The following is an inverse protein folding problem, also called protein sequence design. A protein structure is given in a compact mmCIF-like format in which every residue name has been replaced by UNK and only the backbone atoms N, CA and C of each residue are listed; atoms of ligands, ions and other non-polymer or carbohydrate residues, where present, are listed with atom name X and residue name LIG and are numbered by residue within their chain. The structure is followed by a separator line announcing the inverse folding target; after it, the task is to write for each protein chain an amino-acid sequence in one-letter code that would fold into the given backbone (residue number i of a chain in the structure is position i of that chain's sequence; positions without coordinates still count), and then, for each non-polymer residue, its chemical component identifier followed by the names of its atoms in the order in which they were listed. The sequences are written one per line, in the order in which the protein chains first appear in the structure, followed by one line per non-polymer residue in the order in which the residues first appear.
data_IF_674677534910
#
_entry.id   IF_674677534910
#
_cell.length_a   1.000
_cell.length_b   1.000
_cell.length_c   1.000
_cell.angle_alpha   90.00
_cell.angle_beta   90.00
_cell.angle_gamma   90.00
#
_symmetry.space_group_name_H-M   'P 1'
#
loop_
_entity.id
_entity.type
_entity.pdbx_description
1 polymer ?
#
# COMPACT_ATOMS: atom_id res chain seq x y z
N UNK A 1 -17.99 -36.39 46.78
CA UNK A 1 -17.15 -35.23 47.18
C UNK A 1 -16.00 -35.22 46.65
N UNK A 2 -15.89 -33.95 46.91
CA UNK A 2 -14.39 -33.69 46.27
C UNK A 2 -13.71 -33.64 44.58
N UNK A 3 -14.09 -32.67 43.85
CA UNK A 3 -13.08 -32.49 43.19
C UNK A 3 -12.88 -31.03 43.22
N UNK A 4 -11.82 -30.08 43.05
CA UNK A 4 -11.07 -29.02 43.26
C UNK A 4 -11.19 -28.39 41.71
N UNK A 5 -11.30 -27.30 41.71
CA UNK A 5 -10.93 -26.55 40.15
C UNK A 5 -10.92 -25.55 40.63
N UNK A 6 -9.34 -25.22 40.41
CA UNK A 6 -8.17 -24.07 40.40
C UNK A 6 -8.96 -23.40 39.44
N UNK A 7 -9.48 -22.11 39.67
CA UNK A 7 -9.99 -21.16 38.51
C UNK A 7 -8.98 -20.14 38.83
N UNK A 8 -7.79 -20.12 37.72
CA UNK A 8 -7.13 -19.07 36.89
C UNK A 8 -7.66 -17.96 36.08
N UNK A 9 -7.70 -16.81 36.73
CA UNK A 9 -8.45 -15.73 36.96
C UNK A 9 -7.41 -14.80 36.26
N UNK A 10 -7.72 -14.57 34.34
CA UNK A 10 -7.11 -13.61 33.30
C UNK A 10 -8.05 -12.05 33.48
N UNK A 11 -6.71 -11.42 34.11
CA UNK A 11 -7.60 -10.28 34.20
C UNK A 11 -7.65 -9.07 33.09
N UNK A 12 -8.61 -9.36 32.57
CA UNK A 12 -8.73 -8.28 31.54
C UNK A 12 -8.85 -6.97 31.37
N UNK A 13 -7.74 -6.36 30.81
CA UNK A 13 -7.06 -4.91 30.67
C UNK A 13 -7.66 -4.53 29.22
N UNK A 14 -8.16 -5.13 27.99
CA UNK A 14 -8.03 -4.89 26.73
C UNK A 14 -8.73 -3.61 26.68
N UNK A 15 -8.15 -2.76 26.87
CA UNK A 15 -9.22 -1.12 26.28
C UNK A 15 -8.07 0.03 25.87
N UNK A 16 -6.40 0.04 25.74
CA UNK A 16 -6.38 1.23 25.48
C UNK A 16 -5.05 0.90 23.96
N UNK A 17 -4.92 -0.82 23.79
CA UNK A 17 -3.67 -1.20 22.89
C UNK A 17 -4.26 -0.92 21.42
N UNK A 18 -5.22 -1.34 21.23
CA UNK A 18 -5.83 -1.70 19.69
C UNK A 18 -5.19 -0.83 18.39
N UNK A 19 -5.21 0.71 18.82
CA UNK A 19 -4.98 1.93 17.94
C UNK A 19 -3.36 1.73 17.75
N UNK A 20 -2.40 1.41 18.66
CA UNK A 20 -1.49 1.58 18.58
C UNK A 20 -0.50 0.39 18.18
N UNK A 21 -1.29 -0.67 17.74
CA UNK A 21 -1.12 -2.10 17.65
C UNK A 21 -1.17 -2.53 16.23
N UNK A 22 -2.25 -1.45 15.47
CA UNK A 22 -1.57 -1.79 13.97
C UNK A 22 -0.98 -0.92 13.48
N UNK A 23 -0.34 0.07 13.93
CA UNK A 23 0.94 0.79 13.60
C UNK A 23 2.16 -0.14 13.65
N UNK A 24 2.15 -1.11 14.71
CA UNK A 24 3.25 -1.35 15.45
C UNK A 24 2.94 -3.04 15.01
N UNK A 25 1.76 -3.31 14.72
CA UNK A 25 2.34 -4.75 13.89
C UNK A 25 2.42 -4.69 12.57
N UNK A 26 2.19 -3.45 11.84
CA UNK A 26 2.81 -3.67 10.58
C UNK A 26 4.74 -3.41 10.18
N UNK A 27 4.80 -3.04 11.39
CA UNK A 27 6.27 -2.87 11.58
C UNK A 27 7.40 -4.39 12.26
N UNK A 28 6.37 -5.03 12.48
CA UNK A 28 6.82 -6.90 12.66
C UNK A 28 6.90 -7.71 11.72
N UNK A 29 6.33 -7.46 10.70
CA UNK A 29 6.62 -8.16 9.43
C UNK A 29 7.89 -8.03 8.82
N UNK A 30 9.03 -8.20 9.79
CA UNK A 30 10.37 -8.17 9.77
C UNK A 30 11.21 -9.48 9.77
N UNK A 31 11.01 -10.51 9.38
CA UNK A 31 11.35 -11.79 9.79
C UNK A 31 11.49 -12.93 7.94
N UNK A 32 13.02 -12.91 7.62
CA UNK A 32 12.83 -13.50 6.34
C UNK A 32 12.41 -13.15 5.00
N UNK A 33 12.86 -12.39 4.72
CA UNK A 33 13.04 -12.14 3.48
C UNK A 33 14.23 -12.64 2.80
N UNK A 34 13.37 -13.75 2.14
CA UNK A 34 13.95 -15.02 1.44
C UNK A 34 14.39 -13.88 0.10
N UNK A 35 15.33 -13.63 -0.07
CA UNK A 35 15.75 -13.82 -1.11
C UNK A 35 15.58 -14.12 -2.57
N UNK A 36 14.36 -14.45 -3.19
CA UNK A 36 13.86 -15.58 -4.17
C UNK A 36 14.76 -14.82 -5.57
N UNK A 37 15.85 -15.15 -5.85
CA UNK A 37 16.24 -14.89 -7.07
C UNK A 37 15.14 -14.64 -7.94
N UNK A 38 14.43 -14.21 -8.43
CA UNK A 38 13.22 -14.15 -9.74
C UNK A 38 14.30 -14.78 -11.05
N UNK A 39 13.83 -15.73 -11.41
CA UNK A 39 13.85 -16.48 -12.75
C UNK A 39 13.79 -15.10 -13.89
N UNK A 40 14.60 -15.39 -14.51
CA UNK A 40 15.08 -14.86 -15.66
C UNK A 40 13.94 -13.89 -16.31
N UNK A 41 13.85 -12.53 -16.65
CA UNK A 41 13.39 -11.24 -17.28
C UNK A 41 13.62 -10.14 -17.30
N UNK A 42 14.73 -9.85 -17.82
CA UNK A 42 14.59 -7.94 -18.20
C UNK A 42 15.74 -7.47 -16.68
N UNK A 43 16.74 -8.09 -16.32
CA UNK A 43 17.88 -6.61 -16.10
C UNK A 43 18.17 -6.14 -17.60
N UNK A 44 17.19 -4.59 -17.80
CA UNK A 44 17.17 -4.10 -19.11
C UNK A 44 19.05 -3.41 -19.29
N UNK A 45 18.66 -2.74 -20.76
CA UNK A 45 19.49 -2.22 -21.19
C UNK A 45 20.94 -1.59 -20.33
N UNK A 46 21.70 -1.58 -21.04
CA UNK A 46 22.94 -0.37 -20.32
C UNK A 46 22.04 1.27 -19.63
N UNK A 47 21.69 1.76 -18.87
CA UNK A 47 21.37 3.04 -18.67
C UNK A 47 21.52 3.97 -19.95
N UNK A 48 20.64 4.77 -20.46
CA UNK A 48 20.82 5.73 -21.54
C UNK A 48 21.17 6.72 -20.46
N UNK A 49 22.48 8.00 -21.24
CA UNK A 49 22.90 9.09 -20.60
C UNK A 49 22.02 10.40 -20.15
N UNK A 50 20.55 10.14 -21.31
CA UNK A 50 19.91 10.80 -20.97
C UNK A 50 18.40 10.06 -19.56
N UNK A 51 18.68 9.42 -19.27
CA UNK A 51 17.79 8.48 -17.86
C UNK A 51 18.80 9.04 -16.48
N UNK A 52 20.11 8.95 -16.58
CA UNK A 52 21.04 9.08 -15.73
C UNK A 52 20.58 10.38 -15.71
N UNK A 53 20.62 11.33 -16.30
CA UNK A 53 20.34 13.01 -15.84
C UNK A 53 18.83 13.13 -15.53
N UNK A 54 18.14 12.91 -15.74
CA UNK A 54 16.56 13.05 -15.85
C UNK A 54 16.46 12.32 -14.22
N UNK A 55 16.74 11.22 -14.17
CA UNK A 55 16.57 10.38 -12.71
C UNK A 55 17.46 11.42 -11.52
N UNK A 56 18.40 12.01 -11.91
CA UNK A 56 19.17 12.80 -10.75
C UNK A 56 17.92 13.97 -10.34
N UNK A 57 17.42 14.45 -12.02
CA UNK A 57 16.40 15.51 -11.37
C UNK A 57 15.35 15.39 -10.63
N UNK A 58 14.89 13.92 -10.52
CA UNK A 58 14.10 13.34 -10.03
C UNK A 58 14.27 13.03 -8.34
N UNK A 59 15.83 12.63 -8.04
CA UNK A 59 16.29 12.16 -6.80
C UNK A 59 16.15 13.83 -6.00
N UNK A 60 16.72 14.72 -6.95
CA UNK A 60 16.86 16.29 -6.42
C UNK A 60 14.83 16.45 -5.45
N UNK A 61 14.22 16.40 -6.26
CA UNK A 61 12.81 16.22 -5.95
C UNK A 61 12.47 15.34 -5.00
N UNK A 62 13.22 14.06 -4.65
CA UNK A 62 13.06 13.70 -3.52
C UNK A 62 13.42 13.63 -2.51
N UNK A 63 14.51 14.71 -2.55
CA UNK A 63 14.97 15.49 -1.05
C UNK A 63 14.43 16.12 -0.98
N UNK A 64 13.79 17.06 -2.13
CA UNK A 64 12.67 18.31 -1.23
C UNK A 64 11.45 17.57 -0.67
N UNK A 65 11.09 16.79 -1.17
CA UNK A 65 10.31 15.60 -0.62
C UNK A 65 10.47 15.52 0.89
N UNK A 66 11.70 14.91 1.16
CA UNK A 66 12.34 14.35 2.62
C UNK A 66 11.76 15.75 3.27
N UNK A 67 12.54 16.71 2.85
CA UNK A 67 12.98 17.96 3.78
C UNK A 67 11.70 18.19 4.56
N UNK A 68 10.36 18.39 3.73
CA UNK A 68 9.16 18.94 4.24
C UNK A 68 8.53 17.92 5.34
N UNK A 69 8.85 16.09 5.21
CA UNK A 69 8.67 15.22 5.63
C UNK A 69 7.28 14.28 4.96
N UNK A 70 7.42 14.14 4.03
CA UNK A 70 7.16 13.38 3.33
C UNK A 70 8.19 12.75 2.84
N UNK A 71 7.26 11.20 1.96
CA UNK A 71 7.96 9.96 1.61
C UNK A 71 9.14 10.23 0.62
N UNK A 72 9.96 9.90 0.26
CA UNK A 72 11.15 10.96 -0.58
C UNK A 72 10.83 10.07 -2.13
N UNK A 73 10.05 10.31 -2.94
CA UNK A 73 9.82 9.96 -4.09
C UNK A 73 9.68 11.44 -4.52
N UNK A 74 10.27 11.15 -5.73
CA UNK A 74 9.93 12.74 -7.21
C UNK A 74 9.98 11.75 -8.25
N UNK A 75 9.46 12.63 -9.36
CA UNK A 75 8.77 12.14 -10.34
C UNK A 75 9.05 13.44 -11.65
N UNK A 76 9.69 13.37 -12.82
CA UNK A 76 9.88 14.17 -13.54
C UNK A 76 8.91 13.36 -14.84
N UNK A 77 8.31 14.26 -15.99
CA UNK A 77 7.72 14.01 -16.97
C UNK A 77 8.61 14.87 -18.34
N UNK A 78 8.93 14.14 -19.51
CA UNK A 78 10.04 14.64 -20.69
C UNK A 78 9.29 14.63 -21.54
N UNK A 79 9.20 15.64 -22.60
CA UNK A 79 9.03 15.24 -24.35
C UNK A 79 10.08 14.54 -24.70
N UNK A 80 9.75 13.29 -25.34
CA UNK A 80 10.62 12.76 -26.26
C UNK A 80 11.68 13.25 -26.82
N UNK A 81 10.59 14.10 -27.89
CA UNK A 81 11.05 15.33 -29.04
C UNK A 81 11.85 16.47 -29.28
N UNK A 82 12.02 16.86 -27.65
CA UNK A 82 12.20 18.42 -27.06
C UNK A 82 13.91 17.79 -26.39
N UNK A 83 13.41 17.09 -25.39
CA UNK A 83 14.16 16.93 -24.34
C UNK A 83 13.42 17.44 -23.38
N UNK A 84 12.75 18.72 -23.53
CA UNK A 84 11.87 19.62 -22.60
C UNK A 84 11.53 18.63 -21.26
N UNK A 85 11.49 19.11 -19.94
CA UNK A 85 10.70 18.74 -18.52
C UNK A 85 9.56 19.33 -18.76
N UNK A 86 8.40 18.51 -18.96
CA UNK A 86 6.74 19.42 -18.76
C UNK A 86 6.19 19.58 -16.94
N UNK A 87 6.62 18.35 -16.74
CA UNK A 87 6.10 18.33 -15.21
C UNK A 87 7.54 17.96 -14.17
N UNK A 88 7.20 18.36 -13.40
CA UNK A 88 8.35 18.02 -12.07
C UNK A 88 7.86 18.11 -10.67
N UNK A 89 7.18 16.91 -9.75
CA UNK A 89 6.74 17.05 -8.66
C UNK A 89 7.60 15.90 -7.73
N UNK A 90 7.05 16.19 -6.63
CA UNK A 90 7.16 15.16 -5.61
C UNK A 90 6.10 14.60 -5.02
N UNK A 91 6.51 13.68 -4.02
CA UNK A 91 5.09 12.93 -3.30
C UNK A 91 4.58 14.32 -2.14
N UNK A 92 3.16 13.98 -2.05
CA UNK A 92 2.77 15.48 -1.18
C UNK A 92 1.49 15.35 -0.54
N UNK A 93 1.67 13.72 -0.45
CA UNK A 93 0.53 13.29 0.49
C UNK A 93 0.08 13.49 1.93
N UNK A 94 1.33 13.52 2.34
CA UNK A 94 0.72 14.18 4.11
C UNK A 94 0.09 15.79 4.03
N UNK A 95 1.31 16.55 3.17
CA UNK A 95 0.93 17.84 3.14
C UNK A 95 -0.47 18.38 2.26
N UNK A 96 -0.65 17.89 1.44
CA UNK A 96 -2.07 17.97 0.86
C UNK A 96 -3.47 17.36 1.31
N UNK A 97 -3.10 16.12 2.18
CA UNK A 97 -4.04 15.10 3.02
C UNK A 97 -4.92 14.43 2.07
N UNK A 98 -4.47 14.16 0.41
CA UNK A 98 -4.88 13.54 -0.48
C UNK A 98 -4.11 12.43 -0.68
N UNK A 99 -4.74 11.20 -0.73
CA UNK A 99 -4.38 9.99 -0.91
C UNK A 99 -3.76 9.54 -1.97
N UNK A 100 -3.90 10.38 -3.39
CA UNK A 100 -3.28 10.30 -4.56
C UNK A 100 -2.49 11.33 -5.15
N UNK A 101 -2.12 12.11 -3.83
CA UNK A 101 -1.24 13.35 -4.03
C UNK A 101 0.40 12.20 -4.63
N UNK A 102 0.78 11.34 -5.33
CA UNK A 102 1.87 10.86 -5.41
C UNK A 102 2.92 11.48 -6.49
N UNK A 103 4.07 11.59 -6.54
CA UNK A 103 4.44 12.20 -7.52
C UNK A 103 3.98 12.13 -8.78
N UNK A 104 3.78 10.94 -9.16
CA UNK A 104 3.99 10.55 -10.91
C UNK A 104 2.16 10.97 -11.27
N UNK A 105 0.83 11.40 -10.22
CA UNK A 105 -0.33 11.59 -10.35
C UNK A 105 -0.19 12.95 -10.52
N UNK A 106 1.03 13.88 -9.65
CA UNK A 106 1.01 15.16 -10.00
C UNK A 106 1.54 15.34 -10.86
N UNK A 107 2.80 14.56 -11.52
CA UNK A 107 3.27 15.28 -12.95
C UNK A 107 2.15 15.37 -13.81
N UNK A 108 1.22 14.29 -13.84
CA UNK A 108 0.14 14.13 -15.04
C UNK A 108 -0.49 15.02 -14.71
N UNK A 109 -1.13 15.79 -13.61
CA UNK A 109 -2.09 17.15 -13.61
C UNK A 109 -1.48 18.19 -14.04
N UNK A 110 -0.25 18.30 -13.63
CA UNK A 110 0.79 19.29 -14.17
C UNK A 110 1.03 19.50 -15.40
N UNK A 111 1.31 18.38 -16.32
CA UNK A 111 1.27 18.57 -17.90
C UNK A 111 0.16 18.64 -18.12
N UNK A 112 -0.76 17.75 -17.73
CA UNK A 112 -1.71 17.85 -18.85
C UNK A 112 -2.56 19.85 -18.71
N UNK A 113 -2.12 20.23 -17.91
CA UNK A 113 -2.65 21.82 -17.47
C UNK A 113 -2.14 22.49 -18.28
N UNK A 114 -0.47 21.91 -18.25
CA UNK A 114 0.28 22.93 -19.22
C UNK A 114 0.04 22.65 -20.80
N UNK A 115 -0.02 21.24 -21.51
CA UNK A 115 -0.60 21.45 -22.26
C UNK A 115 -1.59 21.49 -23.17
N UNK A 116 -2.75 21.95 -22.11
CA UNK A 116 -4.15 22.09 -22.31
C UNK A 116 -4.64 20.71 -22.96
N UNK A 117 -4.36 19.87 -22.46
CA UNK A 117 -4.35 18.31 -22.97
C UNK A 117 -4.31 17.19 -22.22
N UNK A 118 -5.42 15.96 -21.85
CA UNK A 118 -4.81 15.06 -21.43
C UNK A 118 -3.79 13.90 -21.70
N UNK A 119 -3.95 13.81 -23.11
CA UNK A 119 -2.88 12.93 -23.88
C UNK A 119 -1.58 13.57 -23.58
N UNK A 120 -0.69 12.74 -22.99
CA UNK A 120 0.44 13.19 -22.98
C UNK A 120 1.50 11.89 -23.74
N UNK A 121 0.80 11.74 -25.00
CA UNK A 121 1.87 10.85 -25.67
C UNK A 121 3.26 11.55 -26.36
N UNK A 122 4.21 10.72 -26.39
CA UNK A 122 5.93 10.88 -26.80
C UNK A 122 6.27 11.53 -25.79
N UNK A 123 5.95 11.05 -24.28
CA UNK A 123 6.97 12.04 -23.36
C UNK A 123 7.22 10.09 -22.35
N UNK A 124 8.03 10.56 -21.90
CA UNK A 124 8.69 9.79 -20.57
C UNK A 124 8.64 10.12 -19.26
N UNK A 125 8.10 9.43 -18.39
CA UNK A 125 7.72 9.43 -16.72
C UNK A 125 8.93 9.04 -16.37
N UNK A 126 10.32 9.39 -15.51
CA UNK A 126 10.96 9.31 -15.03
C UNK A 126 10.96 9.55 -13.03
N UNK A 127 10.68 8.29 -12.00
CA UNK A 127 10.44 8.24 -11.12
C UNK A 127 11.46 7.73 -9.81
N UNK A 128 11.62 7.52 -9.11
CA UNK A 128 12.79 7.38 -8.12
C UNK A 128 12.57 5.84 -7.54
N UNK A 129 11.33 5.79 -7.38
CA UNK A 129 10.66 4.44 -7.61
C UNK A 129 9.80 3.95 -7.60
N UNK A 130 9.69 2.21 -8.62
CA UNK A 130 8.62 1.61 -9.19
C UNK A 130 7.08 2.34 -8.74
N UNK A 131 6.20 2.61 -10.22
CA UNK A 131 5.19 3.28 -9.57
C UNK A 131 3.82 1.57 -8.99
N UNK A 132 3.45 2.71 -8.42
CA UNK A 132 2.09 1.81 -7.83
C UNK A 132 0.73 1.28 -8.66
N UNK A 133 0.27 0.64 -8.64
CA UNK A 133 -1.39 0.13 -9.60
C UNK A 133 -1.83 1.67 -10.22
N UNK A 134 -2.27 2.66 -9.08
CA UNK A 134 -2.41 3.78 -9.08
C UNK A 134 -2.18 4.34 -10.50
N UNK A 135 -0.48 4.95 -10.12
CA UNK A 135 0.34 5.83 -10.75
C UNK A 135 0.67 4.98 -12.39
N UNK A 136 0.47 3.87 -12.60
CA UNK A 136 0.93 3.01 -13.51
C UNK A 136 -0.14 3.23 -14.36
N UNK A 137 -1.48 3.13 -14.28
CA UNK A 137 -2.58 2.45 -14.74
C UNK A 137 -2.72 4.44 -15.10
N UNK A 138 -2.94 5.28 -13.94
CA UNK A 138 -2.67 6.43 -14.45
C UNK A 138 -2.09 6.61 -15.85
N UNK A 139 -1.07 6.59 -15.90
CA UNK A 139 0.78 6.56 -16.78
C UNK A 139 -0.23 6.00 -18.12
N UNK A 140 -1.08 5.07 -18.59
CA UNK A 140 -1.23 4.39 -19.55
C UNK A 140 -2.87 5.38 -19.83
N UNK A 141 -3.34 5.40 -18.69
CA UNK A 141 -4.61 6.48 -19.54
C UNK A 141 -3.99 8.03 -19.80
N UNK A 142 -3.05 8.46 -19.56
CA UNK A 142 -2.71 9.40 -20.23
C UNK A 142 -2.02 9.76 -21.49
N UNK A 143 -2.07 8.48 -21.93
CA UNK A 143 -1.13 7.62 -22.62
C UNK A 143 0.87 8.35 -22.85
N UNK A 144 1.49 8.55 -21.60
CA UNK A 144 2.84 8.36 -21.41
C UNK A 144 3.20 7.33 -22.03
N UNK A 145 4.39 7.20 -23.10
CA UNK A 145 4.98 6.43 -24.00
C UNK A 145 6.12 5.49 -23.26
N UNK A 146 6.98 6.04 -22.24
CA UNK A 146 7.71 5.15 -21.91
C UNK A 146 7.59 5.37 -20.11
N UNK A 147 8.07 4.95 -19.17
CA UNK A 147 8.46 4.51 -17.90
C UNK A 147 9.93 4.39 -17.19
N UNK A 148 10.49 4.89 -16.94
CA UNK A 148 11.85 4.79 -16.24
C UNK A 148 12.01 4.93 -14.67
N UNK A 149 12.49 3.88 -14.08
CA UNK A 149 12.44 4.14 -12.26
C UNK A 149 13.65 3.58 -11.70
N UNK A 150 14.08 4.03 -10.67
CA UNK A 150 14.95 3.84 -9.62
C UNK A 150 15.17 2.22 -8.89
N UNK A 151 14.43 2.55 -7.63
CA UNK A 151 14.52 1.30 -6.51
C UNK A 151 13.02 0.83 -7.00
N UNK A 152 13.43 -0.80 -6.65
CA UNK A 152 11.89 -1.64 -6.68
C UNK A 152 11.10 -1.15 -5.70
N UNK A 153 9.79 -1.75 -5.77
CA UNK A 153 8.95 -1.50 -4.91
C UNK A 153 8.10 -2.60 -4.04
N UNK A 154 8.52 -3.37 -3.24
CA UNK A 154 8.48 -4.79 -3.16
C UNK A 154 6.51 -5.00 -2.29
N UNK A 155 6.56 -3.57 -1.66
CA UNK A 155 5.07 -3.53 -1.23
C UNK A 155 3.91 -3.34 -2.06
N UNK A 156 4.34 -2.71 -2.85
CA UNK A 156 3.51 -2.00 -3.53
C UNK A 156 3.45 -1.63 -5.38
N UNK A 157 5.01 -2.04 -5.56
CA UNK A 157 5.23 -1.89 -7.21
C UNK A 157 4.35 -2.71 -8.12
N UNK A 158 3.79 -1.94 -9.09
CA UNK A 158 3.09 -2.86 -10.62
C UNK A 158 3.62 -2.83 -11.60
N UNK A 159 5.10 -2.76 -11.73
CA UNK A 159 6.06 -2.90 -12.98
C UNK A 159 6.90 -4.39 -12.74
N UNK A 160 6.33 -5.31 -11.77
CA UNK A 160 6.98 -6.70 -11.85
C UNK A 160 7.31 -7.42 -10.30
N UNK A 161 7.36 -6.47 -9.13
CA UNK A 161 7.52 -7.01 -7.91
C UNK A 161 6.31 -7.16 -7.60
N UNK A 162 5.04 -6.46 -6.82
CA UNK A 162 4.36 -6.78 -6.63
C UNK A 162 3.08 -7.78 -7.59
N UNK A 163 2.87 -6.97 -8.30
CA UNK A 163 2.38 -7.08 -9.98
C UNK A 163 2.91 -6.42 -10.82
N UNK A 164 1.83 -6.97 -12.45
CA UNK A 164 2.96 -6.58 -13.66
C UNK A 164 1.89 -6.08 -14.45
N UNK A 165 1.15 -5.05 -14.55
CA UNK A 165 0.57 -4.33 -15.00
C UNK A 165 0.71 -3.81 -16.17
N UNK A 166 2.17 -3.37 -16.69
CA UNK A 166 3.19 -3.03 -18.09
C UNK A 166 2.87 -4.50 -18.72
N UNK A 167 3.20 -5.53 -18.21
CA UNK A 167 2.79 -6.99 -19.42
C UNK A 167 1.54 -7.72 -19.44
N UNK A 168 0.43 -6.93 -18.95
CA UNK A 168 -0.81 -6.97 -19.86
C UNK A 168 -0.94 -6.18 -20.81
N UNK A 169 -0.87 -6.37 -21.73
CA UNK A 169 -1.59 -5.95 -23.14
C UNK A 169 -2.57 -5.88 -23.14
N UNK A 170 -2.89 -4.41 -23.06
CA UNK A 170 -4.28 -3.30 -22.75
C UNK A 170 -4.56 -3.10 -24.25
N UNK A 171 -5.69 -3.26 -24.76
CA UNK A 171 -6.42 -2.78 -25.91
C UNK A 171 -6.36 -1.15 -26.13
N UNK A 172 -5.86 -0.01 -25.12
CA UNK A 172 -6.48 1.08 -24.99
C UNK A 172 -4.87 2.16 -25.14
N UNK A 173 -4.30 1.40 -24.78
CA UNK A 173 -2.59 1.94 -24.59
C UNK A 173 -1.61 0.89 -24.55
N UNK A 174 -0.07 0.69 -24.93
CA UNK A 174 1.04 -0.01 -24.40
C UNK A 174 1.82 0.69 -24.19
N UNK A 175 2.56 0.55 -23.26
CA UNK A 175 3.75 1.26 -23.47
C UNK A 175 4.71 0.90 -24.09
N UNK A 176 5.86 1.64 -24.47
CA UNK A 176 6.31 1.09 -25.36
C UNK A 176 8.08 0.66 -24.73
N UNK A 177 8.30 0.84 -23.46
CA UNK A 177 9.31 0.21 -22.52
C UNK A 177 8.74 1.03 -20.86
N UNK A 178 9.19 -0.19 -20.31
CA UNK A 178 8.97 0.39 -18.42
C UNK A 178 10.31 -0.29 -18.29
N UNK A 179 11.50 0.52 -17.81
CA UNK A 179 12.48 0.25 -17.34
C UNK A 179 12.99 0.97 -16.03
N UNK A 180 13.56 -0.34 -14.91
CA UNK A 180 13.91 -0.44 -13.99
C UNK A 180 15.01 -0.12 -13.86
N UNK A 181 15.82 0.43 -12.10
CA UNK A 181 17.01 0.65 -11.65
C UNK A 181 17.84 1.36 -11.93
N UNK A 182 17.30 2.76 -12.64
CA UNK A 182 18.20 3.44 -13.58
C UNK A 182 18.64 4.29 -11.74
N UNK A 183 19.86 4.26 -11.66
CA UNK A 183 20.21 5.06 -10.34
C UNK A 183 19.25 4.62 -8.86
N UNK A 184 19.52 3.09 -9.18
CA UNK A 184 18.77 2.23 -7.73
C UNK A 184 19.50 2.70 -6.52
N UNK A 185 20.84 2.46 -6.03
CA UNK A 185 21.03 2.47 -4.88
C UNK A 185 20.87 4.16 -4.23
N UNK A 186 20.99 4.64 -5.06
CA UNK A 186 20.83 6.28 -4.48
C UNK A 186 19.36 6.75 -4.48
N UNK A 187 18.00 6.14 -5.37
CA UNK A 187 17.25 6.24 -4.60
C UNK A 187 16.74 5.28 -3.57
N UNK A 188 17.61 4.31 -3.23
CA UNK A 188 16.93 2.79 -2.17
C UNK A 188 17.54 3.89 -0.92
N UNK A 189 18.84 4.50 -1.19
CA UNK A 189 19.39 5.52 0.14
C UNK A 189 18.68 6.45 0.92
N UNK A 190 17.62 7.23 0.16
CA UNK A 190 16.55 7.95 0.59
C UNK A 190 15.57 7.50 0.80
N UNK A 191 15.17 6.51 0.74
CA UNK A 191 13.87 5.87 1.66
C UNK A 191 14.52 5.00 2.73
N UNK A 192 15.33 4.70 2.71
CA UNK A 192 15.88 3.40 3.96
C UNK A 192 16.45 4.67 4.75
N UNK A 193 17.09 5.86 4.63
CA UNK A 193 17.36 7.19 5.71
C UNK A 193 16.48 7.73 5.96
N UNK A 194 14.94 7.97 5.31
CA UNK A 194 14.13 8.58 5.17
C UNK A 194 13.47 8.00 6.93
N UNK A 195 13.15 6.67 6.84
CA UNK A 195 12.10 5.26 7.55
C UNK A 195 13.34 5.48 8.47
N UNK A 196 14.41 5.20 8.72
CA UNK A 196 15.70 5.60 9.62
C UNK A 196 15.25 6.42 10.73
N UNK A 197 15.86 7.91 10.06
CA UNK A 197 15.38 8.89 10.71
C UNK A 197 13.86 9.10 11.54
N UNK A 198 12.79 8.72 10.83
CA UNK A 198 11.76 8.60 11.10
C UNK A 198 11.10 7.88 12.62
N UNK A 199 11.74 6.99 12.59
CA UNK A 199 11.90 5.25 13.41
C UNK A 199 12.78 6.19 14.85
N UNK A 200 14.31 6.36 14.53
CA UNK A 200 14.71 7.30 16.13
C UNK A 200 14.07 8.61 16.22
N UNK A 201 13.34 9.08 15.54
CA UNK A 201 12.69 10.23 15.93
C UNK A 201 11.68 9.97 16.88
N UNK A 202 10.95 8.65 16.44
CA UNK A 202 9.87 8.24 17.30
C UNK A 202 10.24 7.44 18.80
N UNK A 203 11.62 6.89 18.68
CA UNK A 203 11.92 6.11 19.76
C UNK A 203 12.10 7.49 20.74
N UNK A 204 12.80 8.36 20.20
CA UNK A 204 13.07 9.38 21.00
C UNK A 204 11.83 10.14 21.54
N UNK A 205 11.12 10.14 21.01
CA UNK A 205 9.71 10.81 21.85
C UNK A 205 9.19 9.84 22.84
N UNK A 206 8.81 8.37 22.53
CA UNK A 206 8.44 7.53 23.82
C UNK A 206 9.50 7.26 24.91
N UNK A 207 11.11 7.80 24.51
CA UNK A 207 11.57 7.76 25.72
C UNK A 207 11.91 9.19 26.78
N UNK A 208 11.51 10.39 26.02
CA UNK A 208 11.12 11.71 26.39
C UNK A 208 9.97 11.47 27.72
N UNK A 209 8.90 11.41 26.82
CA UNK A 209 7.90 10.48 27.46
C UNK A 209 7.76 9.83 28.87
N UNK A 210 8.79 9.09 28.49
CA UNK A 210 8.60 7.80 30.19
C UNK A 210 9.75 9.04 30.93
N UNK A 211 10.54 9.62 30.59
CA UNK A 211 11.50 10.28 31.45
C UNK A 211 10.16 11.75 32.11
N UNK A 212 9.68 12.12 31.68
CA UNK A 212 8.59 13.01 32.20
C UNK A 212 7.75 12.64 32.78
N UNK A 213 7.02 11.50 32.84
CA UNK A 213 6.22 10.66 33.20
C UNK A 213 6.95 10.60 34.87
N UNK A 214 7.94 9.95 34.98
CA UNK A 214 9.04 9.75 35.93
C UNK A 214 9.06 10.89 36.82
N UNK A 215 9.53 12.05 36.42
CA UNK A 215 9.76 13.31 37.05
C UNK A 215 8.60 14.08 37.39
N UNK A 216 7.23 13.61 36.92
CA UNK A 216 6.00 14.34 37.23
C UNK A 216 5.60 13.73 38.57
N UNK A 217 6.27 12.47 38.65
CA UNK A 217 5.64 11.19 39.65
C UNK A 217 6.96 12.14 41.39
N UNK A 218 7.52 12.20 41.03
CA UNK A 218 8.58 12.98 42.31
C UNK A 218 8.49 14.20 42.95
N UNK A 219 7.67 15.35 42.41
CA UNK A 219 7.31 16.21 43.12
C UNK A 219 5.85 16.38 43.88
N UNK A 220 5.42 15.22 44.25
CA UNK A 220 4.09 15.26 45.21
C UNK A 220 4.52 14.13 46.16
N UNK A 221 4.83 15.03 47.26
CA UNK A 221 4.85 14.56 48.61
C UNK A 221 3.25 14.73 49.26
N UNK A 222 2.56 13.75 49.93
CA UNK A 222 1.81 14.04 51.33
C UNK A 222 0.62 15.39 50.74
N UNK A 223 0.14 14.80 49.98
CA UNK A 223 -1.35 15.16 50.28
C UNK A 223 -2.41 14.21 49.45
N UNK A 224 -3.00 13.19 50.27
CA UNK A 224 -4.31 12.66 49.92
C UNK A 224 -5.46 13.79 49.19
N UNK A 225 -5.86 14.38 48.42
CA UNK A 225 -7.28 14.93 48.04
C UNK A 225 -7.80 14.29 46.98
N UNK A 226 -8.51 12.99 47.20
CA UNK A 226 -9.03 12.49 46.45
C UNK A 226 -10.60 13.12 45.44
N UNK A 227 -9.81 13.63 44.41
CA UNK A 227 -11.33 14.73 43.35
C UNK A 227 -11.67 13.22 42.86
N UNK A 228 -13.16 13.68 42.87
CA UNK A 228 -13.97 12.70 42.42
C UNK A 228 -13.77 12.28 40.69
N UNK A 229 -13.43 11.03 40.44
CA UNK A 229 -13.87 10.09 38.61
C UNK A 229 -15.21 10.81 38.88
N UNK A 230 -15.70 10.84 37.13
CA UNK A 230 -16.94 11.05 37.02
C UNK A 230 -17.50 9.33 37.05
N UNK A 231 -18.83 9.39 37.28
CA UNK A 231 -19.27 7.63 37.57
C UNK A 231 -19.25 7.23 36.28
N UNK A 232 -18.71 5.86 36.23
CA UNK A 232 -18.57 5.04 34.83
C UNK A 232 -20.45 4.99 34.26
N UNK A 233 -20.46 5.12 32.94
CA UNK A 233 -21.55 4.96 32.10
C UNK A 233 -22.88 3.66 32.61
N UNK A 234 -24.04 3.86 33.05
CA UNK A 234 -24.51 3.08 33.29
C UNK A 234 -24.81 1.55 32.04
N UNK A 235 -24.79 0.62 32.68
CA UNK A 235 -24.66 -0.49 31.83
C UNK A 235 -26.06 -0.98 30.44
N UNK A 236 -25.17 -0.70 29.49
CA UNK A 236 -26.24 -0.93 28.16
C UNK A 236 -27.01 -2.18 28.57
N UNK A 237 -28.51 -1.28 28.61
CA UNK A 237 -29.72 -2.69 28.36
C UNK A 237 -29.93 -3.68 27.27
N UNK A 238 -30.32 -4.67 27.72
CA UNK A 238 -30.16 -5.99 27.11
C UNK A 238 -30.56 -5.72 25.64
N UNK A 239 -31.65 -4.70 25.30
CA UNK A 239 -32.36 -4.10 24.17
C UNK A 239 -30.81 -3.57 22.79
N UNK A 240 -29.90 -2.68 23.67
CA UNK A 240 -29.46 -2.41 23.23
C UNK A 240 -27.36 -3.30 23.10
N UNK A 241 -27.49 -3.47 23.69
CA UNK A 241 -26.92 -4.80 23.75
C UNK A 241 -27.24 -5.96 21.97
N UNK A 242 -28.20 -5.94 22.13
CA UNK A 242 -28.82 -6.86 20.72
C UNK A 242 -28.66 -5.87 19.61
N UNK A 243 -29.08 -4.49 19.68
CA UNK A 243 -28.94 -3.76 19.11
C UNK A 243 -27.47 -3.48 18.23
N UNK A 244 -26.31 -3.27 18.85
CA UNK A 244 -25.14 -3.68 18.33
C UNK A 244 -24.61 -4.53 18.22
N UNK A 245 -25.06 -6.36 18.47
CA UNK A 245 -24.65 -7.38 18.08
C UNK A 245 -25.41 -7.64 16.72
N UNK A 246 -26.42 -6.87 16.57
CA UNK A 246 -27.41 -7.32 15.23
C UNK A 246 -26.91 -6.32 14.27
N UNK A 247 -25.92 -5.10 14.68
CA UNK A 247 -25.45 -3.90 13.29
C UNK A 247 -24.72 -4.70 12.87
N UNK A 248 -23.44 -5.27 14.03
CA UNK A 248 -22.32 -6.11 13.94
C UNK A 248 -21.91 -6.94 12.91
N UNK A 249 -22.95 -7.96 13.37
CA UNK A 249 -23.52 -9.54 12.26
C UNK A 249 -24.11 -9.14 11.10
N UNK A 250 -24.84 -8.19 10.91
CA UNK A 250 -25.19 -7.87 9.72
C UNK A 250 -23.94 -6.95 8.85
N UNK A 251 -23.05 -5.97 9.10
CA UNK A 251 -21.87 -5.91 8.85
C UNK A 251 -21.26 -6.65 8.35
N UNK A 252 -20.70 -7.58 8.59
CA UNK A 252 -19.69 -8.98 8.53
C UNK A 252 -20.63 -9.85 7.44
N UNK A 253 -21.77 -9.87 7.43
CA UNK A 253 -22.57 -10.47 6.35
C UNK A 253 -22.05 -10.06 5.15
N UNK A 254 -22.42 -8.48 4.85
CA UNK A 254 -22.09 -7.39 3.82
C UNK A 254 -21.02 -7.31 3.49
N UNK A 255 -19.94 -7.83 3.96
CA UNK A 255 -18.27 -7.60 3.70
C UNK A 255 -18.11 -9.51 3.40
N UNK A 256 -18.79 -10.22 3.79
CA UNK A 256 -18.79 -12.07 3.09
C UNK A 256 -19.80 -12.72 2.05
N UNK A 257 -20.56 -11.41 1.38
CA UNK A 257 -21.55 -11.69 -0.08
C UNK A 257 -20.20 -11.15 -1.22
N UNK A 258 -20.15 -12.59 -1.91
CA UNK A 258 -19.38 -12.22 -2.84
C UNK A 258 -19.93 -11.63 -4.16
N UNK A 259 -18.66 -10.63 -4.36
CA UNK A 259 -19.03 -10.34 -5.73
C UNK A 259 -19.41 -10.41 -6.64
N UNK A 260 -20.83 -10.59 -7.38
CA UNK A 260 -21.48 -11.28 -8.50
C UNK A 260 -21.04 -10.37 -9.87
N UNK A 261 -20.18 -11.86 -10.30
CA UNK A 261 -20.05 -11.40 -11.93
C UNK A 261 -19.21 -12.96 -12.32
N UNK A 262 -18.18 -12.92 -11.70
CA UNK A 262 -17.01 -14.10 -12.08
C UNK A 262 -18.14 -15.27 -11.75
N UNK A 263 -19.05 -15.98 -11.05
CA UNK A 263 -19.85 -16.56 -10.50
C UNK A 263 -21.13 -17.32 -11.70
N UNK A 264 -21.39 -16.35 -13.09
CA UNK A 264 -21.70 -17.12 -13.92
C UNK A 264 -21.35 -18.00 -14.42
N UNK A 265 -19.63 -17.78 -15.22
CA UNK A 265 -19.15 -18.51 -15.89
C UNK A 265 -18.46 -19.72 -15.17
N UNK A 266 -18.33 -19.52 -13.55
CA UNK A 266 -17.87 -20.62 -12.81
C UNK A 266 -19.26 -21.80 -12.98
N UNK A 267 -20.66 -21.55 -12.63
CA UNK A 267 -21.86 -22.07 -12.42
C UNK A 267 -21.72 -22.29 -13.49
N UNK A 268 -21.53 -21.88 -14.74
CA UNK A 268 -21.60 -22.39 -16.29
C UNK A 268 -20.90 -23.64 -16.26
N UNK A 269 -19.57 -23.70 -15.63
CA UNK A 269 -18.30 -24.55 -15.86
C UNK A 269 -18.83 -25.79 -15.36
N UNK A 270 -19.35 -25.67 -13.94
CA UNK A 270 -19.58 -26.48 -13.20
C UNK A 270 -20.73 -27.01 -13.09
N UNK A 271 -21.65 -27.06 -13.72
CA UNK A 271 -23.14 -27.33 -14.41
C UNK A 271 -22.71 -28.37 -15.66
N UNK A 272 -21.87 -28.13 -16.49
CA UNK A 272 -21.59 -28.81 -17.77
C UNK A 272 -20.53 -29.90 -17.05
N UNK A 273 -19.69 -29.75 -16.14
CA UNK A 273 -18.68 -31.14 -15.55
C UNK A 273 -19.90 -31.52 -14.66
N UNK A 274 -20.51 -31.54 -13.98
CA UNK A 274 -21.59 -32.29 -13.20
C UNK A 274 -22.46 -32.91 -13.99
N UNK A 275 -22.46 -32.34 -15.21
CA UNK A 275 -23.61 -33.27 -16.21
C UNK A 275 -22.92 -34.56 -17.16
N UNK A 276 -21.42 -34.04 -17.84
CA UNK A 276 -20.32 -34.81 -18.08
C UNK A 276 -20.42 -36.20 -16.65
N UNK A 277 -20.01 -35.96 -15.82
CA UNK A 277 -19.58 -36.71 -14.98
C UNK A 277 -21.30 -37.56 -14.33
N UNK A 278 -22.34 -37.21 -14.53
CA UNK A 278 -23.34 -37.87 -14.57
C UNK A 278 -23.43 -38.67 -15.56
N UNK A 279 -23.39 -38.39 -16.84
CA UNK A 279 -23.90 -39.40 -17.68
C UNK A 279 -22.64 -40.79 -18.00
N UNK A 280 -21.25 -40.34 -17.24
CA UNK A 280 -20.34 -41.53 -17.14
C UNK A 280 -20.49 -42.31 -16.10
N UNK A 281 -21.34 -41.91 -14.80
CA UNK A 281 -21.45 -42.79 -14.11
C UNK A 281 -23.00 -43.23 -13.88
N UNK A 282 -24.21 -42.71 -14.74
CA UNK A 282 -24.96 -44.19 -15.62
C UNK A 282 -24.42 -44.91 -16.58
N UNK A 283 -24.22 -46.51 -16.49
CA UNK A 283 -23.60 -47.40 -17.32
C UNK A 283 -24.66 -47.14 -18.18
N UNK A 284 -23.75 -47.48 -20.03
CA UNK A 284 -24.41 -48.33 -20.81
C UNK A 284 -25.58 -49.17 -20.63
N UNK A 285 -26.64 -48.95 -21.28
CA UNK A 285 -27.82 -49.87 -21.30
C UNK A 285 -27.40 -51.04 -21.94
N UNK A 286 -26.83 -52.05 -20.88
CA UNK A 286 -27.37 -53.63 -21.47
C UNK A 286 -28.66 -54.04 -22.80
N UNK A 287 -28.66 -53.25 -23.51
CA UNK A 287 -29.79 -53.80 -24.21
C UNK A 287 -29.24 -55.39 -25.12
N UNK A 288 -30.10 -56.35 -24.75
CA UNK A 288 -30.36 -57.80 -25.43
C UNK A 288 -30.25 -57.23 -27.03
N UNK A 289 -29.92 -58.37 -27.74
CA UNK A 289 -29.97 -59.10 -28.90
C UNK A 289 -28.45 -59.68 -28.86
#
# INVERSE_FOLDING_TARGET
KKNKNVGMGLGGGGGSLLVNLVVAAMCAVGKDIHVREGRNGILGSAAEERDLVYMRRALELARDAAEIGEVPIGAVLVDDATGEVIASQHNCVETTKDATAHAEMLCIREASRERGNWRLGSTTLYCTLEPCPMCISALALARVDRVVYGETNDRLGACGTWMDLPSTCHPFHTFSRVDGGVLREESAKLLISFFRSRRQAAEAKRSSKHVTDIDAGHQYGNEIAVSAASPPPPPLSKREIRRITEATANAELRRHQPHSENNALAQRIHISLYRLRGALRRGVPRGRR
#
